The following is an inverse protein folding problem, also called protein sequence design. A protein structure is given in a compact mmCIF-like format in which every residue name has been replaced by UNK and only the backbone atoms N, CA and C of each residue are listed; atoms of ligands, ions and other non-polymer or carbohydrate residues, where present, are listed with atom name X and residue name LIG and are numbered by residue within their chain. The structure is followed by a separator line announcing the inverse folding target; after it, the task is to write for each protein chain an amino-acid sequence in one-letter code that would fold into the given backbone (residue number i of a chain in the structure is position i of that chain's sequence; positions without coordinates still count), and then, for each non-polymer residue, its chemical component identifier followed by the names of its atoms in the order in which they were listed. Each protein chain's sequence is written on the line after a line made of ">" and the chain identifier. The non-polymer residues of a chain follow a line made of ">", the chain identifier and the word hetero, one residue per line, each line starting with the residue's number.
data_IF_520855082555
#
_entry.id   IF_520855082555
#
_cell.length_a   1.000
_cell.length_b   1.000
_cell.length_c   1.000
_cell.angle_alpha   90.00
_cell.angle_beta   90.00
_cell.angle_gamma   90.00
#
_symmetry.space_group_name_H-M   'P 1'
#
loop_
_entity.id
_entity.type
_entity.pdbx_description
1 polymer ?
#
# COMPACT_ATOMS: atom_id res chain seq x y z
N UNK A 1 -29.68 -13.05 14.93
CA UNK A 1 -29.58 -14.12 15.04
C UNK A 1 -28.18 -14.25 14.88
N UNK A 2 -27.11 -14.58 15.94
CA UNK A 2 -25.97 -14.91 15.63
C UNK A 2 -24.89 -14.07 15.40
N UNK A 3 -24.74 -13.48 16.08
CA UNK A 3 -22.94 -13.26 16.37
C UNK A 3 -21.84 -14.14 15.98
N UNK A 4 -21.34 -14.14 15.23
CA UNK A 4 -20.46 -14.66 14.37
C UNK A 4 -19.01 -14.20 15.30
N UNK A 5 -18.70 -15.17 16.21
CA UNK A 5 -17.28 -14.83 17.49
C UNK A 5 -16.30 -14.46 16.76
N UNK A 6 -16.04 -13.30 17.05
CA UNK A 6 -14.60 -12.86 16.83
C UNK A 6 -13.50 -13.30 17.73
N UNK A 7 -13.05 -14.07 17.33
CA UNK A 7 -11.86 -14.61 17.87
C UNK A 7 -11.12 -13.95 18.29
N UNK A 8 -11.28 -13.65 19.80
CA UNK A 8 -10.04 -12.76 20.52
C UNK A 8 -8.86 -14.31 20.40
N UNK A 9 -8.30 -13.59 19.24
CA UNK A 9 -6.59 -14.21 19.50
C UNK A 9 -5.87 -13.22 20.45
N UNK A 10 -5.86 -13.16 21.54
CA UNK A 10 -5.08 -12.73 22.50
C UNK A 10 -3.14 -12.58 21.89
N UNK A 11 -3.31 -11.21 21.27
CA UNK A 11 -1.77 -10.73 21.17
C UNK A 11 -0.52 -11.20 21.84
N UNK A 12 0.32 -12.32 21.45
CA UNK A 12 1.17 -12.30 22.34
C UNK A 12 2.00 -10.84 22.28
N UNK A 13 2.31 -10.25 23.61
CA UNK A 13 2.60 -9.02 24.26
C UNK A 13 3.73 -8.41 23.41
N UNK A 14 4.64 -9.08 23.41
CA UNK A 14 6.50 -9.10 22.32
C UNK A 14 6.14 -8.13 20.94
N UNK A 15 4.73 -8.58 20.29
CA UNK A 15 4.61 -8.44 18.55
C UNK A 15 3.91 -7.33 18.68
N UNK A 16 2.62 -7.11 19.39
CA UNK A 16 1.92 -6.24 19.26
C UNK A 16 2.42 -4.62 19.93
N UNK A 17 3.48 -4.99 20.94
CA UNK A 17 4.77 -3.77 21.21
C UNK A 17 5.45 -3.12 20.37
N UNK A 18 5.87 -3.98 19.60
CA UNK A 18 6.62 -3.95 18.41
C UNK A 18 6.35 -3.05 17.27
N UNK A 19 4.95 -3.28 17.10
CA UNK A 19 3.34 -2.80 15.93
C UNK A 19 4.07 -1.44 16.37
N UNK A 20 3.88 -1.02 17.77
CA UNK A 20 3.90 0.84 17.59
C UNK A 20 4.83 1.59 17.92
N UNK A 21 6.46 0.81 17.94
CA UNK A 21 7.51 1.26 17.85
C UNK A 21 7.98 2.04 16.44
N UNK A 22 8.62 3.33 16.19
CA UNK A 22 9.31 3.64 14.58
C UNK A 22 10.41 2.32 14.31
N UNK A 23 10.65 2.60 12.96
CA UNK A 23 11.11 1.37 12.41
C UNK A 23 12.80 1.66 12.95
N UNK A 24 13.16 2.62 12.72
CA UNK A 24 14.41 2.69 13.59
C UNK A 24 14.92 1.92 15.01
N UNK A 25 13.76 2.14 15.96
CA UNK A 25 13.98 1.56 17.51
C UNK A 25 13.81 0.14 17.33
N UNK A 26 12.97 -0.42 16.29
CA UNK A 26 13.05 -1.63 15.99
C UNK A 26 14.23 -2.34 15.47
N UNK A 27 15.26 -1.88 14.47
CA UNK A 27 16.16 -2.08 13.79
C UNK A 27 17.57 -2.62 15.18
N UNK A 28 17.65 -1.49 16.31
CA UNK A 28 18.30 -1.05 17.20
C UNK A 28 17.99 -2.03 18.13
N UNK A 29 16.87 -2.55 18.95
CA UNK A 29 16.08 -3.77 19.29
C UNK A 29 16.80 -5.23 18.76
N UNK A 30 15.95 -5.19 17.78
CA UNK A 30 16.97 -6.86 17.00
C UNK A 30 18.11 -6.72 16.88
N UNK A 31 18.79 -5.35 16.74
CA UNK A 31 20.47 -5.86 16.44
C UNK A 31 21.11 -6.23 17.85
N UNK A 32 20.55 -5.33 19.31
CA UNK A 32 20.69 -6.21 20.26
C UNK A 32 20.72 -7.17 20.73
N UNK A 33 19.15 -7.95 20.54
CA UNK A 33 18.93 -9.07 20.48
C UNK A 33 19.72 -10.10 19.89
N UNK A 34 20.51 -9.74 18.61
CA UNK A 34 20.93 -10.73 17.61
C UNK A 34 22.36 -11.05 18.62
N UNK A 35 22.90 -9.59 19.18
CA UNK A 35 24.57 -9.21 19.48
C UNK A 35 24.24 -10.37 21.28
N UNK A 36 22.92 -10.18 21.84
CA UNK A 36 23.15 -11.16 22.84
C UNK A 36 22.50 -12.57 22.90
N UNK A 37 22.43 -12.96 21.44
CA UNK A 37 21.87 -14.09 21.30
C UNK A 37 23.61 -14.87 21.26
N UNK A 38 24.11 -14.17 20.29
CA UNK A 38 25.60 -14.29 19.58
C UNK A 38 26.49 -14.55 20.93
N UNK A 39 26.05 -13.75 22.24
CA UNK A 39 26.92 -13.98 23.09
C UNK A 39 26.52 -15.21 24.20
N UNK A 40 25.39 -15.59 24.07
CA UNK A 40 24.55 -16.58 24.93
C UNK A 40 25.45 -18.16 23.89
N UNK A 41 25.65 -17.99 22.24
CA UNK A 41 26.49 -19.20 22.10
C UNK A 41 27.58 -19.32 21.96
N UNK A 42 28.30 -17.90 22.11
CA UNK A 42 29.77 -18.17 22.67
C UNK A 42 29.77 -18.80 24.28
N UNK A 43 29.39 -17.91 25.36
CA UNK A 43 29.00 -18.97 26.68
C UNK A 43 28.83 -20.61 26.08
N UNK A 44 27.56 -20.95 25.90
CA UNK A 44 27.36 -22.12 25.08
C UNK A 44 28.59 -23.31 24.66
N UNK A 45 29.42 -22.42 23.90
CA UNK A 45 30.83 -22.93 23.15
C UNK A 45 32.05 -23.05 24.18
N UNK A 46 31.95 -22.61 25.39
CA UNK A 46 32.75 -22.93 26.22
C UNK A 46 32.62 -24.56 26.90
N UNK A 47 31.35 -24.79 27.09
CA UNK A 47 31.09 -26.15 27.47
C UNK A 47 31.22 -27.28 26.37
N UNK A 48 31.33 -27.29 25.42
CA UNK A 48 31.49 -28.15 23.99
C UNK A 48 32.66 -28.22 23.32
N UNK A 49 33.01 -28.69 22.32
CA UNK A 49 34.33 -29.14 21.43
C UNK A 49 34.27 -28.42 20.10
N UNK A 50 34.27 -27.17 19.83
CA UNK A 50 33.83 -27.13 18.34
C UNK A 50 34.29 -27.93 17.25
N UNK A 51 33.53 -28.65 16.62
CA UNK A 51 33.92 -29.34 15.58
C UNK A 51 33.56 -28.80 14.30
N UNK A 52 34.80 -29.47 13.03
CA UNK A 52 34.61 -28.47 11.53
C UNK A 52 32.74 -28.54 10.59
N UNK A 53 31.59 -29.81 11.37
CA UNK A 53 30.66 -29.89 11.17
C UNK A 53 29.51 -28.53 12.05
N UNK A 54 29.81 -27.65 12.85
CA UNK A 54 29.06 -26.64 13.36
C UNK A 54 29.57 -25.44 12.66
N UNK A 55 30.46 -25.68 11.66
CA UNK A 55 30.83 -24.18 10.97
C UNK A 55 29.52 -24.21 9.41
N UNK A 56 29.66 -25.77 9.16
CA UNK A 56 28.78 -26.35 7.93
C UNK A 56 26.91 -25.82 7.93
N UNK A 57 26.84 -26.57 9.26
CA UNK A 57 25.60 -25.96 9.94
C UNK A 57 25.44 -24.62 9.78
N UNK A 58 26.37 -24.05 10.81
CA UNK A 58 26.19 -22.46 11.14
C UNK A 58 26.09 -21.74 9.21
N UNK A 59 26.66 -21.87 8.44
CA UNK A 59 26.57 -21.61 6.76
C UNK A 59 25.18 -21.88 6.30
N UNK A 60 24.51 -23.11 6.22
CA UNK A 60 23.37 -23.70 5.95
C UNK A 60 22.18 -22.95 6.21
N UNK A 61 22.57 -22.55 8.07
CA UNK A 61 21.04 -21.49 8.82
C UNK A 61 21.63 -20.24 8.05
N UNK A 62 22.80 -19.69 7.73
CA UNK A 62 22.38 -18.17 7.42
C UNK A 62 22.31 -18.30 5.75
N UNK A 63 22.10 -19.26 5.17
CA UNK A 63 21.62 -19.61 3.81
C UNK A 63 20.12 -19.71 3.82
N UNK A 64 19.39 -20.60 4.66
CA UNK A 64 18.04 -20.44 4.85
C UNK A 64 17.55 -18.89 5.22
N UNK A 65 18.67 -18.94 6.51
CA UNK A 65 17.83 -17.38 6.69
C UNK A 65 17.93 -15.91 5.21
N UNK A 66 18.44 -15.91 4.37
CA UNK A 66 18.89 -15.03 3.31
C UNK A 66 17.45 -15.60 2.60
N UNK A 67 17.05 -16.94 2.40
CA UNK A 67 16.02 -17.15 1.54
C UNK A 67 14.76 -16.97 2.52
N UNK A 68 15.22 -17.19 3.83
CA UNK A 68 13.57 -16.62 4.21
C UNK A 68 13.78 -15.18 4.53
N UNK A 69 14.32 -14.22 4.37
CA UNK A 69 14.37 -13.05 4.63
C UNK A 69 13.76 -12.43 2.92
N UNK A 70 14.50 -13.32 1.74
CA UNK A 70 14.07 -12.65 0.97
C UNK A 70 12.20 -12.71 0.66
N UNK A 71 12.16 -14.27 0.80
CA UNK A 71 10.72 -14.13 0.55
C UNK A 71 9.77 -13.32 1.35
N UNK A 72 10.30 -13.12 3.01
CA UNK A 72 9.72 -12.14 3.75
C UNK A 72 9.19 -10.97 3.27
N UNK A 73 10.88 -10.33 2.42
CA UNK A 73 10.62 -8.90 1.76
C UNK A 73 9.64 -8.97 0.84
N UNK A 74 9.24 -10.23 -0.34
CA UNK A 74 8.68 -10.23 -1.74
C UNK A 74 7.16 -10.27 -0.81
N UNK A 75 7.07 -10.85 0.09
CA UNK A 75 5.24 -10.61 0.43
C UNK A 75 5.33 -9.67 0.99
N UNK A 76 6.27 -8.63 1.83
CA UNK A 76 6.00 -7.11 2.29
C UNK A 76 6.08 -5.74 1.01
N UNK A 77 6.18 -6.55 0.11
CA UNK A 77 7.00 -5.29 -0.80
C UNK A 77 5.82 -5.26 -2.14
N UNK A 78 4.75 -6.76 -1.95
CA UNK A 78 3.67 -6.91 -2.92
C UNK A 78 2.34 -6.32 -2.09
N UNK A 79 2.30 -6.57 -1.31
CA UNK A 79 1.38 -5.84 -0.10
C UNK A 79 1.41 -4.34 -0.62
N UNK A 80 2.76 -3.79 -0.25
CA UNK A 80 3.04 -2.30 -0.37
C UNK A 80 2.60 -1.87 -1.68
N UNK A 81 2.77 -2.40 -2.79
CA UNK A 81 2.51 -2.66 -4.49
C UNK A 81 0.93 -2.65 -4.73
N UNK A 82 0.24 -3.66 -3.71
CA UNK A 82 -1.21 -3.94 -3.87
C UNK A 82 -1.60 -2.36 -3.58
N UNK A 83 -1.25 -2.04 -2.51
CA UNK A 83 -1.64 -0.85 -1.73
C UNK A 83 -1.91 0.65 -2.57
N UNK A 84 -0.90 0.86 -2.87
CA UNK A 84 -0.17 1.94 -4.30
C UNK A 84 -1.15 1.82 -5.56
N UNK A 85 -1.40 0.68 -5.72
CA UNK A 85 -2.31 0.22 -6.90
C UNK A 85 -3.55 0.12 -6.66
N UNK A 86 -4.27 0.54 -5.98
CA UNK A 86 -5.69 0.27 -4.79
C UNK A 86 -5.54 2.10 -4.72
N UNK A 87 -4.62 2.94 -4.46
CA UNK A 87 -4.91 4.41 -4.53
C UNK A 87 -5.42 5.10 -5.87
N UNK A 88 -4.37 4.48 -6.42
CA UNK A 88 -4.48 5.16 -8.14
C UNK A 88 -6.09 4.62 -8.84
N UNK A 89 -6.20 3.11 -8.59
CA UNK A 89 -7.86 2.59 -8.90
C UNK A 89 -9.12 3.38 -8.18
N UNK A 90 -8.92 4.27 -7.29
CA UNK A 90 -9.61 4.83 -6.15
C UNK A 90 -9.77 6.10 -6.52
N UNK A 91 -8.67 6.54 -6.94
CA UNK A 91 -8.73 8.37 -7.71
C UNK A 91 -9.45 8.05 -9.02
N UNK A 92 -8.91 6.99 -9.88
CA UNK A 92 -9.90 6.75 -11.12
C UNK A 92 -10.84 6.90 -11.18
N UNK A 93 -11.64 6.05 -10.32
CA UNK A 93 -13.38 5.38 -9.93
C UNK A 93 -13.59 7.23 -9.95
N UNK A 94 -12.84 7.75 -8.67
CA UNK A 94 -13.92 8.97 -8.54
C UNK A 94 -13.79 9.91 -9.07
N UNK A 95 -12.57 10.04 -10.36
CA UNK A 95 -12.73 10.45 -11.68
C UNK A 95 -13.39 10.37 -12.54
N UNK A 96 -14.03 9.46 -12.85
CA UNK A 96 -14.77 8.49 -13.37
C UNK A 96 -16.13 8.93 -13.24
N UNK A 97 -16.51 9.11 -11.79
CA UNK A 97 -17.60 10.06 -11.70
C UNK A 97 -18.15 11.18 -11.85
N UNK A 98 -17.11 12.32 -11.59
CA UNK A 98 -17.04 13.08 -11.98
C UNK A 98 -16.86 13.68 -13.32
N UNK A 99 -16.31 13.27 -14.33
CA UNK A 99 -16.58 13.02 -15.69
C UNK A 99 -17.85 12.76 -16.50
N UNK A 100 -18.28 12.09 -15.46
CA UNK A 100 -20.30 11.62 -15.95
C UNK A 100 -21.16 12.81 -15.66
N UNK A 101 -20.83 13.29 -14.29
CA UNK A 101 -21.94 14.38 -13.87
C UNK A 101 -22.28 15.88 -14.94
N UNK A 102 -21.28 16.18 -15.85
CA UNK A 102 -22.21 16.80 -16.80
C UNK A 102 -23.20 16.05 -17.86
N UNK A 103 -23.49 15.54 -18.06
CA UNK A 103 -24.61 14.50 -18.41
C UNK A 103 -25.97 14.71 -17.58
N UNK A 104 -25.57 15.03 -16.51
CA UNK A 104 -26.96 15.46 -15.68
C UNK A 104 -27.85 16.53 -15.71
N UNK A 105 -29.05 16.86 -15.41
CA UNK A 105 -29.86 17.74 -15.37
C UNK A 105 -29.46 18.60 -14.15
N UNK A 106 -29.73 19.57 -14.50
CA UNK A 106 -30.21 20.28 -12.89
C UNK A 106 -31.77 20.33 -12.07
N UNK A 107 -31.80 20.14 -10.53
CA UNK A 107 -30.46 20.59 -10.05
C UNK A 107 -30.06 19.05 -9.42
N UNK A 108 -30.14 18.17 -9.95
CA UNK A 108 -29.23 17.12 -9.65
C UNK A 108 -27.75 17.20 -10.45
N UNK A 109 -27.18 17.58 -10.69
CA UNK A 109 -25.72 18.04 -11.49
C UNK A 109 -25.13 18.83 -10.38
N UNK A 110 -25.71 19.99 -9.70
CA UNK A 110 -25.08 20.54 -8.74
C UNK A 110 -24.92 20.08 -7.53
N UNK A 111 -26.31 19.29 -7.23
CA UNK A 111 -25.86 18.48 -5.85
C UNK A 111 -24.85 17.65 -5.74
N UNK A 112 -24.85 16.76 -7.38
CA UNK A 112 -23.81 15.44 -7.44
C UNK A 112 -22.48 15.99 -7.53
N UNK A 113 -22.11 17.16 -8.02
CA UNK A 113 -20.61 17.91 -7.58
C UNK A 113 -20.67 17.94 -6.32
N UNK A 114 -21.11 19.16 -5.63
CA UNK A 114 -21.05 19.07 -4.42
C UNK A 114 -20.28 17.82 -3.63
N UNK A 115 -21.42 16.75 -3.64
CA UNK A 115 -21.24 15.33 -2.56
C UNK A 115 -20.09 14.89 -3.17
N UNK A 116 -19.33 14.70 -4.81
CA UNK A 116 -18.38 14.02 -5.05
C UNK A 116 -17.33 14.83 -4.92
N UNK A 117 -17.04 16.40 -4.35
CA UNK A 117 -15.95 17.11 -3.82
C UNK A 117 -16.04 16.45 -2.58
N UNK A 118 -16.96 16.63 -1.54
CA UNK A 118 -17.19 16.48 -0.29
C UNK A 118 -16.60 14.95 0.05
N UNK A 119 -17.03 13.46 -0.75
CA UNK A 119 -16.70 12.80 -0.73
C UNK A 119 -14.55 12.55 -0.73
N UNK A 120 -14.32 12.82 -1.64
CA UNK A 120 -13.50 12.51 -2.29
C UNK A 120 -12.28 13.86 -1.04
N UNK A 121 -12.41 14.95 -0.40
CA UNK A 121 -12.13 15.35 0.41
C UNK A 121 -12.06 14.28 2.25
N UNK A 122 -13.08 14.06 2.13
CA UNK A 122 -12.96 13.10 3.35
C UNK A 122 -12.34 11.77 3.05
N UNK A 123 -11.96 11.22 1.93
CA UNK A 123 -11.07 9.75 1.32
C UNK A 123 -9.81 10.78 2.06
N UNK A 124 -9.26 11.81 1.42
CA UNK A 124 -7.97 12.55 1.54
C UNK A 124 -7.54 12.42 2.93
N UNK A 125 -8.64 13.03 3.69
CA UNK A 125 -8.36 13.24 5.26
C UNK A 125 -8.69 12.18 5.79
N UNK A 126 -9.12 10.69 5.39
CA UNK A 126 -9.21 9.19 5.93
C UNK A 126 -7.61 8.80 5.86
N UNK A 127 -6.41 9.17 4.73
CA UNK A 127 -5.18 9.10 4.73
C UNK A 127 -4.20 9.74 5.39
N UNK A 128 -4.60 10.59 5.30
CA UNK A 128 -3.48 11.53 5.41
C UNK A 128 -2.90 12.04 7.04
N UNK A 129 -4.42 11.99 7.90
CA UNK A 129 -4.38 12.13 9.53
C UNK A 129 -3.43 11.29 10.07
N UNK A 130 -2.74 10.08 9.53
CA UNK A 130 -1.57 9.16 10.03
C UNK A 130 -2.21 8.34 11.11
N UNK A 131 -2.18 9.04 12.61
CA UNK A 131 -1.94 8.09 13.74
C UNK A 131 -3.59 8.40 14.63
N UNK A 132 -4.04 9.70 14.35
CA UNK A 132 -5.41 9.95 14.90
C UNK A 132 -6.63 8.90 14.72
N UNK A 133 -6.81 7.73 15.44
CA UNK A 133 -7.87 6.91 15.17
C UNK A 133 -9.22 7.91 14.94
N UNK A 134 -9.57 8.90 16.07
CA UNK A 134 -10.57 9.51 15.96
C UNK A 134 -11.00 10.05 14.80
N UNK A 135 -10.17 10.54 14.36
CA UNK A 135 -10.07 11.49 13.15
C UNK A 135 -10.52 10.61 11.69
N UNK A 136 -9.65 9.61 12.01
CA UNK A 136 -9.99 8.67 10.52
C UNK A 136 -10.83 8.00 10.54
N UNK A 137 -11.72 7.52 11.54
CA UNK A 137 -13.14 6.77 12.05
C UNK A 137 -14.40 7.87 11.54
N UNK A 138 -13.75 9.21 12.10
CA UNK A 138 -14.70 10.03 11.59
C UNK A 138 -15.09 10.14 9.78
N UNK A 139 -13.76 10.40 9.29
CA UNK A 139 -13.50 11.11 8.07
C UNK A 139 -14.32 9.50 7.16
N UNK A 140 -14.30 8.17 7.52
CA UNK A 140 -14.24 7.26 7.47
C UNK A 140 -16.11 7.29 7.45
N UNK A 141 -16.92 7.62 8.34
CA UNK A 141 -18.16 7.53 8.27
C UNK A 141 -18.94 8.64 7.58
N UNK A 142 -17.83 9.57 7.68
CA UNK A 142 -18.72 10.70 6.91
C UNK A 142 -19.05 10.60 5.04
N UNK A 143 -18.01 9.80 5.05
CA UNK A 143 -17.58 9.14 3.34
C UNK A 143 -18.51 8.50 3.17
N UNK A 144 -19.18 6.98 3.91
CA UNK A 144 -19.75 6.29 3.88
C UNK A 144 -21.35 7.28 3.72
N UNK A 145 -21.24 8.52 4.49
CA UNK A 145 -22.75 8.62 4.42
C UNK A 145 -22.94 9.78 3.35
N UNK A 146 -21.81 10.22 2.19
CA UNK A 146 -21.87 10.85 1.56
C UNK A 146 -22.16 10.20 0.56
N UNK A 147 -21.61 8.99 0.88
CA UNK A 147 -21.64 7.66 -0.61
C UNK A 147 -23.08 7.07 -0.58
N UNK A 148 -23.96 6.96 0.32
CA UNK A 148 -25.20 6.88 0.54
C UNK A 148 -26.07 8.06 -0.08
N UNK A 149 -25.74 9.34 0.30
CA UNK A 149 -26.66 10.43 -0.28
C UNK A 149 -26.19 10.49 -1.97
N UNK A 150 -24.95 10.08 -2.33
CA UNK A 150 -25.00 10.28 -3.74
C UNK A 150 -25.39 8.73 -4.39
N UNK A 151 -25.77 7.78 -3.83
CA UNK A 151 -26.59 6.72 -4.08
C UNK A 151 -28.21 7.10 -4.38
N UNK A 152 -28.30 7.53 -3.33
CA UNK A 152 -30.10 7.99 -3.16
C UNK A 152 -30.51 8.93 -4.29
N UNK A 153 -29.27 10.02 -4.53
CA UNK A 153 -29.55 11.21 -6.15
C UNK A 153 -29.72 10.43 -6.87
N UNK A 154 -28.84 9.39 -7.19
CA UNK A 154 -28.43 8.32 -8.59
C UNK A 154 -30.24 7.61 -9.07
N UNK A 155 -30.56 7.01 -7.64
CA UNK A 155 -31.97 6.17 -7.90
C UNK A 155 -33.17 6.74 -7.93
N UNK A 156 -33.16 8.39 -8.04
CA UNK A 156 -33.63 9.25 -7.77
C UNK A 156 -34.14 9.65 -9.59
N UNK A 157 -32.77 9.69 -10.05
CA UNK A 157 -32.89 10.08 -11.63
C UNK A 157 -34.08 9.75 -12.55
N UNK A 158 -34.39 8.66 -12.18
CA UNK A 158 -35.40 8.11 -13.63
C UNK A 158 -36.55 8.92 -13.58
N UNK A 159 -36.58 9.43 -12.50
CA UNK A 159 -38.07 9.82 -11.40
C UNK A 159 -38.35 11.58 -12.27
N UNK A 160 -36.71 12.01 -12.38
CA UNK A 160 -36.70 12.75 -12.92
C UNK A 160 -36.69 12.83 -14.14
N UNK A 161 -36.38 12.22 -14.65
CA UNK A 161 -36.53 12.02 -16.23
C UNK A 161 -35.16 11.96 -17.06
N UNK A 162 -34.30 11.42 -16.84
CA UNK A 162 -33.07 11.47 -16.95
C UNK A 162 -32.74 10.08 -17.75
N UNK A 163 -31.98 9.73 -18.69
CA UNK A 163 -32.11 8.85 -19.62
C UNK A 163 -31.58 7.57 -18.53
N UNK A 164 -32.10 6.58 -18.92
CA UNK A 164 -31.45 5.33 -18.40
C UNK A 164 -30.03 4.72 -18.59
N UNK A 165 -29.99 5.39 -19.74
CA UNK A 165 -28.40 4.79 -20.19
C UNK A 165 -27.90 6.26 -18.96
N UNK A 166 -27.57 7.01 -18.85
CA UNK A 166 -26.52 8.01 -17.92
C UNK A 166 -27.33 7.17 -16.50
N UNK A 167 -28.21 7.24 -16.08
CA UNK A 167 -28.42 6.57 -14.84
C UNK A 167 -27.16 5.25 -14.70
N UNK A 168 -27.54 4.11 -15.61
CA UNK A 168 -27.11 3.18 -15.30
C UNK A 168 -25.13 3.44 -15.54
N UNK A 169 -24.83 4.18 -16.38
CA UNK A 169 -23.19 4.83 -16.20
C UNK A 169 -23.09 5.08 -15.07
N UNK A 170 -23.94 6.11 -14.33
CA UNK A 170 -23.76 6.79 -12.82
C UNK A 170 -23.77 5.30 -11.69
N UNK A 171 -24.64 4.40 -11.79
CA UNK A 171 -24.84 3.88 -11.12
C UNK A 171 -23.71 2.55 -10.87
N UNK A 172 -23.24 2.43 -12.11
CA UNK A 172 -21.67 1.36 -12.10
C UNK A 172 -20.77 2.35 -11.57
N UNK A 173 -20.13 3.32 -11.65
CA UNK A 173 -19.58 4.07 -11.42
C UNK A 173 -19.43 4.73 -10.47
N UNK A 174 -20.46 4.75 -9.42
CA UNK A 174 -20.77 4.20 -7.39
C UNK A 174 -20.19 3.04 -7.17
N UNK A 175 -20.67 2.27 -8.14
CA UNK A 175 -20.18 0.68 -7.43
C UNK A 175 -18.94 0.67 -7.77
N UNK A 176 -18.27 1.21 -8.78
CA UNK A 176 -16.71 0.63 -8.37
C UNK A 176 -16.11 1.83 -7.63
N UNK A 177 -16.64 2.85 -6.88
CA UNK A 177 -15.76 3.77 -6.06
C UNK A 177 -15.88 2.80 -4.30
N UNK A 178 -17.28 2.29 -4.25
CA UNK A 178 -17.66 1.26 -3.34
C UNK A 178 -16.62 0.17 -3.02
N UNK A 179 -16.70 -0.65 -4.16
CA UNK A 179 -16.00 -1.59 -4.62
C UNK A 179 -14.66 -0.87 -4.21
N UNK A 180 -14.12 -0.59 -5.29
CA UNK A 180 -12.57 0.19 -4.70
C UNK A 180 -12.18 0.48 -3.09
N UNK A 181 -13.08 1.75 -2.70
CA UNK A 181 -13.00 2.05 -1.17
C UNK A 181 -12.77 1.00 -0.05
N UNK A 182 -13.52 -0.11 -0.57
CA UNK A 182 -13.81 -1.57 0.38
C UNK A 182 -12.03 -2.23 0.14
N UNK A 183 -11.75 -2.51 -0.58
CA UNK A 183 -10.68 -3.06 -0.76
C UNK A 183 -9.69 -2.69 -0.29
N UNK A 184 -9.55 -1.23 -0.37
CA UNK A 184 -8.73 -0.19 0.05
C UNK A 184 -8.48 -0.34 1.28
N UNK A 185 -9.67 -0.53 1.79
CA UNK A 185 -9.96 -0.65 3.41
C UNK A 185 -9.45 -1.87 4.16
N UNK A 186 -9.78 -3.10 3.30
CA UNK A 186 -9.63 -4.37 3.49
C UNK A 186 -7.89 -4.72 3.43
N UNK A 187 -7.00 -3.77 2.33
CA UNK A 187 -5.97 -4.02 2.36
C UNK A 187 -5.17 -3.06 3.14
N UNK A 188 -5.49 -2.37 3.26
CA UNK A 188 -4.96 -1.52 4.77
C UNK A 188 -4.94 -2.30 6.17
N UNK A 189 -5.86 -3.01 6.56
CA UNK A 189 -5.86 -4.01 7.24
C UNK A 189 -5.13 -5.31 7.30
N UNK A 190 -5.15 -5.98 6.23
CA UNK A 190 -4.21 -6.79 5.63
C UNK A 190 -2.83 -6.76 6.69
N UNK A 191 -2.13 -7.84 7.41
CA UNK A 191 -0.76 -7.70 7.35
C UNK A 191 -0.21 -9.29 7.59
N UNK A 192 1.08 -9.19 7.58
CA UNK A 192 1.58 -10.47 7.25
C UNK A 192 1.32 -11.76 8.26
N UNK A 193 1.08 -12.64 8.10
CA UNK A 193 0.86 -13.54 9.09
C UNK A 193 2.31 -13.53 9.70
N UNK A 194 1.45 -13.45 11.44
CA UNK A 194 2.37 -13.43 12.52
C UNK A 194 3.18 -14.64 12.69
N UNK A 195 2.50 -16.20 12.24
CA UNK A 195 3.61 -16.84 12.25
C UNK A 195 5.17 -16.75 11.30
N UNK A 196 5.01 -16.29 10.32
CA UNK A 196 6.11 -15.81 9.27
C UNK A 196 7.10 -14.88 10.55
N UNK A 197 6.66 -14.01 10.79
CA UNK A 197 7.66 -12.99 11.65
C UNK A 197 7.97 -13.38 12.56
N UNK A 198 7.48 -14.10 13.46
CA UNK A 198 7.95 -14.72 14.42
C UNK A 198 9.11 -15.84 13.82
N UNK A 199 8.73 -16.87 12.51
CA UNK A 199 9.33 -17.31 12.38
C UNK A 199 10.64 -17.09 12.31
N UNK A 200 10.47 -16.00 11.49
CA UNK A 200 12.02 -15.25 10.50
C UNK A 200 12.79 -14.24 11.57
N UNK A 201 11.60 -14.26 13.07
CA UNK A 201 12.77 -14.11 14.00
C UNK A 201 13.57 -15.09 14.73
N UNK A 202 12.96 -15.66 15.47
CA UNK A 202 13.09 -17.30 15.33
C UNK A 202 14.92 -17.82 14.62
N UNK A 203 14.61 -17.83 13.51
CA UNK A 203 15.23 -18.17 12.91
C UNK A 203 16.81 -17.01 12.95
N UNK A 204 16.26 -16.06 12.99
CA UNK A 204 17.53 -15.10 13.05
C UNK A 204 18.26 -15.08 14.65
N UNK A 205 17.51 -15.25 15.31
CA UNK A 205 18.23 -15.14 16.92
C UNK A 205 18.79 -17.11 16.82
N UNK A 206 18.26 -17.94 16.50
CA UNK A 206 19.47 -19.72 16.44
C UNK A 206 20.47 -18.91 15.49
N UNK A 207 20.10 -18.62 14.17
CA UNK A 207 21.39 -18.30 13.59
C UNK A 207 22.65 -17.36 14.26
N UNK A 208 22.12 -16.48 15.53
CA UNK A 208 22.87 -15.71 15.48
C UNK A 208 23.73 -16.61 16.91
N UNK A 209 22.92 -17.21 17.52
CA UNK A 209 23.42 -18.13 18.55
C UNK A 209 24.53 -19.05 18.50
N UNK A 210 24.03 -19.69 16.89
CA UNK A 210 24.95 -20.59 15.58
C UNK A 210 26.31 -19.88 15.62
N UNK A 211 26.58 -19.09 14.80
CA UNK A 211 27.52 -18.15 15.03
C UNK A 211 28.50 -17.89 15.89
N UNK A 212 27.55 -17.39 17.46
CA UNK A 212 28.80 -17.17 18.63
C UNK A 212 29.29 -18.38 18.77
N UNK A 213 28.64 -19.83 18.83
CA UNK A 213 28.93 -21.18 18.93
C UNK A 213 29.78 -21.70 18.13
N UNK A 214 30.30 -20.81 16.84
CA UNK A 214 31.12 -21.40 15.74
C UNK A 214 32.36 -20.30 15.65
N UNK A 215 32.66 -19.15 16.76
CA UNK A 215 32.94 -18.09 16.54
C UNK A 215 34.72 -18.50 17.06
N UNK A 216 36.15 -17.93 16.79
CA UNK A 216 37.28 -18.19 17.27
C UNK A 216 37.63 -17.52 19.14
N UNK A 217 38.10 -18.60 19.25
CA UNK A 217 38.41 -18.65 21.41
C UNK A 217 39.07 -16.89 21.59
N UNK A 218 39.38 -16.49 20.67
CA UNK A 218 40.29 -15.47 20.77
C UNK A 218 39.51 -14.01 21.28
N UNK A 219 38.35 -14.12 20.61
CA UNK A 219 37.01 -13.15 20.23
C UNK A 219 36.20 -13.06 20.49
N UNK A 220 35.14 -12.68 21.52
CA UNK A 220 34.20 -12.96 22.12
C UNK A 220 32.61 -12.37 21.24
N UNK A 221 33.46 -11.47 19.88
CA UNK A 221 32.23 -10.79 18.99
C UNK A 221 33.22 -10.54 18.14
N UNK A 222 33.41 -11.13 17.02
CA UNK A 222 34.07 -10.96 15.81
C UNK A 222 33.16 -9.58 14.77
N UNK A 223 33.67 -8.34 14.34
CA UNK A 223 33.41 -7.64 13.40
C UNK A 223 32.42 -8.25 12.61
N UNK A 224 32.79 -9.01 11.93
CA UNK A 224 31.94 -9.42 10.91
C UNK A 224 30.26 -9.99 11.52
N UNK A 225 30.63 -10.67 12.04
CA UNK A 225 29.13 -10.76 12.80
C UNK A 225 28.50 -9.51 13.37
N UNK A 226 29.02 -8.24 13.76
CA UNK A 226 28.41 -7.36 13.83
C UNK A 226 27.84 -6.77 12.69
N UNK A 227 28.58 -6.48 11.55
CA UNK A 227 28.25 -6.21 9.72
C UNK A 227 26.82 -6.88 9.98
N UNK A 228 27.09 -8.58 10.25
CA UNK A 228 25.90 -9.30 9.71
C UNK A 228 24.61 -9.35 9.99
N UNK A 229 24.68 -9.03 11.71
CA UNK A 229 23.59 -8.29 12.57
C UNK A 229 22.73 -7.22 12.37
N UNK A 230 23.62 -6.76 12.06
CA UNK A 230 22.97 -4.85 11.21
C UNK A 230 22.64 -4.82 10.69
N UNK A 231 22.62 -5.79 8.95
CA UNK A 231 21.93 -6.00 7.86
C UNK A 231 20.94 -6.58 8.12
N UNK A 232 21.09 -7.62 9.22
CA UNK A 232 19.82 -8.71 8.85
C UNK A 232 18.72 -7.71 9.81
N UNK A 233 19.41 -6.97 11.24
CA UNK A 233 17.91 -5.98 12.04
C UNK A 233 17.28 -5.06 11.28
N UNK A 234 18.50 -4.43 10.06
CA UNK A 234 17.70 -3.37 8.57
C UNK A 234 17.05 -4.34 8.14
N UNK A 235 17.37 -5.51 7.81
CA UNK A 235 16.14 -5.95 6.09
C UNK A 235 14.69 -6.32 7.44
N UNK A 236 15.21 -7.05 8.31
CA UNK A 236 14.03 -7.16 9.53
C UNK A 236 13.07 -5.69 9.40
N UNK A 237 13.87 -4.90 9.97
CA UNK A 237 13.06 -3.24 9.85
C UNK A 237 12.31 -3.36 8.48
N UNK A 238 13.28 -3.13 7.48
CA UNK A 238 12.55 -3.28 6.55
C UNK A 238 11.26 -3.66 5.77
N UNK A 239 10.84 -4.77 6.20
CA UNK A 239 9.97 -5.51 6.72
C UNK A 239 8.67 -5.40 7.01
N UNK A 240 9.13 -5.19 7.85
CA UNK A 240 7.96 -4.57 9.31
C UNK A 240 7.10 -3.07 8.29
N UNK A 241 8.07 -2.44 8.03
CA UNK A 241 8.08 -0.72 7.80
C UNK A 241 7.03 -1.03 6.24
N UNK A 242 7.42 -1.72 5.26
CA UNK A 242 6.53 -1.54 4.35
C UNK A 242 5.42 -3.01 4.71
N UNK A 243 4.81 -3.65 5.82
CA UNK A 243 3.85 -3.91 6.08
C UNK A 243 2.92 -3.05 6.83
N UNK A 244 3.50 -2.02 7.77
CA UNK A 244 3.16 -0.58 8.37
C UNK A 244 2.67 0.06 7.20
N UNK A 245 1.31 0.40 6.78
CA UNK A 245 0.94 1.02 6.06
C UNK A 245 0.34 2.30 6.16
N UNK A 246 0.55 3.35 7.28
CA UNK A 246 0.20 4.28 8.13
C UNK A 246 1.59 5.49 8.81
N UNK A 247 2.27 4.35 9.33
CA UNK A 247 3.80 4.42 10.28
C UNK A 247 4.61 3.53 10.34
N UNK A 248 5.78 4.50 9.08
CA UNK A 248 7.24 4.22 9.04
C UNK A 248 8.01 4.90 8.28
N UNK A 249 9.18 4.51 7.52
CA UNK A 249 9.74 5.48 6.69
C UNK A 249 8.82 5.17 5.29
N UNK A 250 8.40 4.02 4.97
CA UNK A 250 7.89 3.99 3.77
C UNK A 250 6.64 4.03 3.45
N UNK A 251 6.05 5.29 2.80
CA UNK A 251 4.18 5.68 3.12
C UNK A 251 4.10 5.81 1.69
N UNK A 252 2.59 5.25 1.64
CA UNK A 252 2.03 4.91 0.46
C UNK A 252 1.78 6.55 -0.53
N UNK A 253 1.91 6.61 -0.77
CA UNK A 253 2.14 8.22 -1.93
C UNK A 253 0.34 7.72 -2.36
N UNK A 254 -0.39 9.32 -1.54
CA UNK A 254 -1.73 9.85 -1.65
C UNK A 254 -1.43 11.11 -2.91
N UNK A 255 -0.55 11.42 -3.37
CA UNK A 255 -0.68 12.15 -4.66
C UNK A 255 -1.84 11.50 -5.50
N UNK A 256 -2.09 10.62 -5.73
CA UNK A 256 -3.12 10.50 -7.29
C UNK A 256 -4.44 11.01 -6.43
N UNK A 257 -4.99 10.84 -5.62
CA UNK A 257 -6.17 11.34 -4.87
C UNK A 257 -6.31 12.98 -4.56
N UNK A 258 -4.92 13.36 -4.19
CA UNK A 258 -4.76 14.76 -4.19
C UNK A 258 -5.09 15.58 -5.58
N UNK A 259 -4.10 15.10 -6.42
CA UNK A 259 -4.46 15.64 -8.04
C UNK A 259 -6.14 15.26 -8.54
N UNK A 260 -6.95 14.25 -8.03
CA UNK A 260 -7.92 14.11 -8.21
C UNK A 260 -8.86 15.49 -7.65
N UNK A 261 -8.40 15.91 -6.16
CA UNK A 261 -9.26 17.08 -6.13
C UNK A 261 -8.80 18.43 -6.47
N UNK A 262 -7.63 18.39 -7.37
CA UNK A 262 -7.31 19.78 -7.60
C UNK A 262 -8.14 19.63 -9.05
N UNK A 263 -8.09 18.41 -9.71
CA UNK A 263 -8.95 18.24 -11.13
C UNK A 263 -10.51 18.80 -10.76
N UNK A 264 -11.07 18.18 -9.14
CA UNK A 264 -12.63 18.98 -8.91
C UNK A 264 -12.72 20.83 -8.39
N UNK A 265 -11.20 20.88 -8.11
CA UNK A 265 -11.38 22.51 -7.66
C UNK A 265 -11.69 23.17 -9.04
N UNK A 266 -10.85 22.28 -10.23
CA UNK A 266 -10.77 23.74 -11.37
C UNK A 266 -12.24 23.96 -12.20
N UNK A 267 -13.33 22.87 -11.26
CA UNK A 267 -14.32 22.75 -12.09
C UNK A 267 -15.10 21.50 -12.80
N UNK A 268 -16.10 21.19 -12.88
CA UNK A 268 -16.57 20.20 -13.70
C UNK A 268 -16.23 20.13 -15.08
N UNK A 269 -16.11 19.24 -16.11
CA UNK A 269 -15.68 19.34 -17.02
C UNK A 269 -17.19 19.76 -18.08
N UNK A 270 -16.92 20.76 -19.51
CA UNK A 270 -18.01 20.86 -19.73
C UNK A 270 -18.89 20.18 -20.24
N UNK A 271 -20.18 20.56 -20.44
CA UNK A 271 -20.88 19.46 -21.07
C UNK A 271 -20.87 18.91 -22.40
N UNK A 272 -20.73 17.89 -22.72
CA UNK A 272 -20.57 17.36 -23.84
C UNK A 272 -21.17 17.74 -24.96
N UNK A 273 -21.28 18.92 -25.59
CA UNK A 273 -22.32 19.70 -26.89
C UNK A 273 -22.45 18.02 -27.38
N UNK A 274 -23.95 17.84 -27.88
CA UNK A 274 -24.20 16.71 -28.57
C UNK A 274 -23.32 17.23 -30.14
N UNK A 275 -22.59 16.08 -30.72
CA UNK A 275 -22.40 16.57 -32.10
C UNK A 275 -23.38 16.86 -33.15
N UNK A 276 -23.30 17.97 -33.42
CA UNK A 276 -24.44 18.43 -34.21
C UNK A 276 -24.90 17.83 -35.18
N UNK A 277 -23.35 17.63 -36.07
CA UNK A 277 -23.43 16.76 -37.66
C UNK A 277 -22.09 16.06 -37.64
N UNK A 278 -22.26 14.83 -38.00
CA UNK A 278 -20.97 14.44 -38.38
C UNK A 278 -20.28 15.22 -39.62
N UNK A 279 -20.82 16.25 -39.77
CA UNK A 279 -19.98 17.22 -41.36
C UNK A 279 -19.08 18.45 -40.05
N UNK A 280 -19.09 18.62 -38.79
CA UNK A 280 -18.24 19.17 -37.80
C UNK A 280 -17.21 18.50 -37.20
N UNK A 281 -17.33 17.21 -37.41
CA UNK A 281 -15.90 16.33 -37.10
C UNK A 281 -14.95 16.11 -38.55
N UNK A 282 -15.85 16.41 -39.72
CA UNK A 282 -14.56 16.36 -40.57
C UNK A 282 -13.91 17.98 -41.16
N UNK A 283 -14.45 19.09 -40.27
CA UNK A 283 -14.52 20.71 -40.77
C UNK A 283 -12.92 20.82 -40.16
N UNK A 284 -13.10 20.21 -38.51
CA UNK A 284 -12.16 21.06 -37.77
C UNK A 284 -11.16 19.85 -37.26
N UNK A 285 -10.82 18.55 -37.76
CA UNK A 285 -9.65 17.38 -37.96
C UNK A 285 -9.39 17.81 -39.01
N UNK A 286 -8.89 18.75 -39.72
CA UNK A 286 -7.60 19.25 -40.17
C UNK A 286 -6.65 18.68 -39.04
N UNK A 287 -6.37 17.47 -38.83
CA UNK A 287 -5.41 16.72 -38.25
C UNK A 287 -4.02 17.20 -38.47
N UNK A 288 -3.31 18.54 -37.33
CA UNK A 288 -2.17 18.97 -37.45
C UNK A 288 -1.39 17.31 -37.06
N UNK A 289 -1.32 16.20 -38.19
CA UNK A 289 -0.39 15.29 -37.90
C UNK A 289 1.30 16.00 -37.81
N UNK A 290 1.10 16.18 -36.96
CA UNK A 290 2.57 16.56 -36.37
C UNK A 290 3.79 15.97 -37.78
N UNK A 291 4.22 16.78 -38.37
CA UNK A 291 5.12 16.17 -39.36
C UNK A 291 6.41 15.93 -38.77
N UNK A 292 5.98 14.53 -38.66
CA UNK A 292 7.41 13.85 -38.01
C UNK A 292 8.65 14.61 -38.88
N UNK A 293 9.88 15.65 -38.84
CA UNK A 293 11.11 15.66 -39.42
C UNK A 293 11.52 14.51 -39.68
N UNK A 294 11.65 14.12 -40.87
CA UNK A 294 12.66 12.81 -41.40
C UNK A 294 13.71 12.28 -40.93
N UNK A 295 14.28 13.58 -40.51
CA UNK A 295 15.74 13.49 -39.44
C UNK A 295 15.81 12.93 -38.16
N UNK A 296 14.32 13.19 -37.64
CA UNK A 296 13.67 12.50 -36.11
C UNK A 296 13.66 11.05 -36.46
N UNK A 297 12.95 10.56 -37.46
CA UNK A 297 12.67 9.36 -37.99
C UNK A 297 13.77 8.70 -38.11
N UNK A 298 15.07 9.03 -38.46
CA UNK A 298 16.13 8.36 -38.61
C UNK A 298 17.09 7.84 -37.33
N UNK A 299 16.84 8.58 -36.60
CA UNK A 299 17.34 8.38 -35.24
C UNK A 299 16.80 7.54 -34.63
N UNK A 300 15.51 7.25 -35.12
CA UNK A 300 14.57 6.49 -33.99
C UNK A 300 14.99 4.86 -34.78
N UNK A 301 15.17 4.92 -36.04
CA UNK A 301 15.43 3.69 -37.02
C UNK A 301 16.52 3.10 -36.47
N UNK A 302 17.97 3.93 -35.91
CA UNK A 302 18.96 3.42 -35.83
C UNK A 302 19.58 3.14 -34.74
N UNK A 303 18.76 2.70 -33.64
CA UNK A 303 19.59 2.55 -32.74
C UNK A 303 18.48 1.07 -32.09
N UNK A 304 18.96 0.00 -32.38
CA UNK A 304 19.24 -1.23 -31.98
C UNK A 304 20.58 -1.84 -32.33
N UNK A 305 21.45 -2.13 -31.60
CA UNK A 305 22.37 -2.93 -31.34
C UNK A 305 22.07 -4.78 -31.21
#
# INVERSE_FOLDING_TARGET
>A
MDACAASDYADPPMTAAMTLLPGPIVAIIMFIAFWLASLLGAILRERRRVTNDMFYATSAAVSLLVLLIGFTFSLALNRYDSRRALVVEEASSIEAVWRRLPALPEPQRSVMIALARDYADQRVTYFTHGIDEDKQLRADVDADVIADRMWANVHALPAAGTEPMTTRMLMDALARIDDVAWRREDMARAHIPRLVINLLVAFSLLTAISMGISAPRDTRVHPTHLIFFALNASAIMLVFDLDRPRIGLVQVSQRPMIEVQHIMEAGPPPALKPATSAAELTGDAALVVPRIDPATAARVAGEQP
#
